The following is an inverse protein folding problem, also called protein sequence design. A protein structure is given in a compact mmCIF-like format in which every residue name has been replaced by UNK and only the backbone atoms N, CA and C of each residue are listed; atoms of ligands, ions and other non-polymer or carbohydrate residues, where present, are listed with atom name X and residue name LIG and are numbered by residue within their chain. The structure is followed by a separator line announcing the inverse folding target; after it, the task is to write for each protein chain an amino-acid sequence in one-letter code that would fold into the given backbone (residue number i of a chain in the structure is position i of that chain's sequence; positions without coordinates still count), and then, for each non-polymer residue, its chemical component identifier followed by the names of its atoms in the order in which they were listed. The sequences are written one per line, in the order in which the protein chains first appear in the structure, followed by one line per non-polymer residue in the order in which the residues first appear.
data_IF_181494261288
#
_entry.id   IF_181494261288
#
_cell.length_a   1.000
_cell.length_b   1.000
_cell.length_c   1.000
_cell.angle_alpha   90.00
_cell.angle_beta   90.00
_cell.angle_gamma   90.00
#
_symmetry.space_group_name_H-M   'P 1'
#
loop_
_entity.id
_entity.type
_entity.pdbx_description
1 polymer ?
#
# COMPACT_ATOMS: atom_id res chain seq x y z
N UNK A 1 -24.75 13.38 31.29
CA UNK A 1 -23.93 12.37 32.14
C UNK A 1 -22.59 12.17 32.09
N UNK A 2 -21.44 13.03 32.64
CA UNK A 2 -20.42 12.79 32.35
C UNK A 2 -19.69 12.32 33.78
N UNK A 3 -20.47 12.24 34.32
CA UNK A 3 -19.57 11.37 35.97
C UNK A 3 -18.96 9.68 36.35
N UNK A 4 -19.15 8.99 35.21
CA UNK A 4 -19.26 7.49 35.05
C UNK A 4 -17.64 7.38 34.13
N UNK A 5 -17.48 8.65 33.18
CA UNK A 5 -16.16 8.36 32.54
C UNK A 5 -14.85 8.65 33.48
N UNK A 6 -15.15 9.31 34.90
CA UNK A 6 -13.75 10.00 35.38
C UNK A 6 -13.60 8.23 36.24
N UNK A 7 -14.07 7.33 36.78
CA UNK A 7 -14.24 6.27 37.78
C UNK A 7 -13.16 5.30 37.06
N UNK A 8 -13.22 5.07 35.65
CA UNK A 8 -12.91 3.82 34.66
C UNK A 8 -11.43 4.68 34.63
N UNK A 9 -11.39 5.86 34.33
CA UNK A 9 -9.60 6.20 34.06
C UNK A 9 -8.77 5.96 35.29
N UNK A 10 -9.23 6.06 36.54
CA UNK A 10 -8.32 6.05 37.83
C UNK A 10 -8.02 4.76 37.80
N UNK A 11 -8.99 3.52 37.86
CA UNK A 11 -8.40 2.42 37.52
C UNK A 11 -7.60 1.78 36.41
N UNK A 12 -7.96 2.00 35.67
CA UNK A 12 -6.67 1.64 34.73
C UNK A 12 -4.95 2.56 35.19
N UNK A 13 -4.95 3.82 35.52
CA UNK A 13 -4.03 4.91 35.80
C UNK A 13 -3.07 4.21 37.13
N UNK A 14 -3.79 2.82 37.93
CA UNK A 14 -2.96 2.24 38.87
C UNK A 14 -2.54 1.05 38.37
N UNK A 15 -2.98 0.73 37.18
CA UNK A 15 -2.52 -0.41 37.15
C UNK A 15 -1.49 -0.42 35.95
N UNK A 16 -1.41 0.49 35.35
CA UNK A 16 -0.10 1.42 34.47
C UNK A 16 1.37 1.34 34.67
N UNK A 17 1.86 1.42 36.07
CA UNK A 17 2.70 1.48 36.88
C UNK A 17 3.41 0.18 36.90
N UNK A 18 3.28 -1.01 36.86
CA UNK A 18 2.82 -2.15 36.58
C UNK A 18 3.63 -3.12 35.55
N UNK A 19 3.20 -2.15 34.53
CA UNK A 19 3.39 -3.05 33.12
C UNK A 19 4.80 -2.38 32.65
N UNK A 20 5.06 -1.24 33.03
CA UNK A 20 6.50 -0.30 32.33
C UNK A 20 7.80 -1.16 32.90
N UNK A 21 7.55 -2.05 33.97
CA UNK A 21 8.95 -2.86 34.71
C UNK A 21 9.47 -3.90 33.39
N UNK A 22 8.79 -4.40 32.44
CA UNK A 22 8.66 -5.22 31.67
C UNK A 22 9.40 -4.96 30.24
N UNK A 23 9.90 -3.59 30.11
CA UNK A 23 10.55 -3.05 29.03
C UNK A 23 11.71 -3.16 28.97
N UNK A 24 12.38 -3.80 27.82
CA UNK A 24 13.89 -4.04 28.10
C UNK A 24 14.56 -2.35 27.64
N UNK A 25 15.69 -1.68 28.28
CA UNK A 25 16.13 -0.24 27.33
C UNK A 25 16.26 -0.38 26.15
N UNK A 26 16.07 0.43 25.20
CA UNK A 26 16.15 0.94 24.10
C UNK A 26 17.36 1.74 23.90
N UNK A 27 18.80 1.16 24.39
CA UNK A 27 19.88 1.41 23.90
C UNK A 27 19.70 1.92 22.36
N UNK A 28 20.13 3.36 21.81
CA UNK A 28 21.07 3.34 20.89
C UNK A 28 20.20 4.77 19.86
N UNK A 29 20.91 5.67 20.02
CA UNK A 29 20.97 7.09 19.61
C UNK A 29 22.32 7.33 19.75
N UNK A 30 23.12 6.79 18.36
CA UNK A 30 24.46 7.87 18.60
C UNK A 30 24.65 7.56 16.87
N UNK A 31 24.56 8.74 16.47
CA UNK A 31 25.44 9.44 15.14
C UNK A 31 25.83 8.79 14.00
N UNK A 32 25.59 9.84 12.78
CA UNK A 32 26.58 9.90 12.05
C UNK A 32 26.37 11.02 11.17
N UNK A 33 26.27 12.31 11.82
CA UNK A 33 25.95 13.80 10.80
C UNK A 33 27.32 14.42 10.58
N UNK A 34 28.26 14.11 9.52
CA UNK A 34 29.11 14.13 8.66
C UNK A 34 29.83 13.59 7.48
N UNK A 35 30.13 14.93 6.68
CA UNK A 35 31.17 14.72 5.95
C UNK A 35 30.73 13.58 4.81
N UNK A 36 30.42 14.71 3.69
CA UNK A 36 30.63 14.65 1.87
C UNK A 36 30.69 15.80 1.46
N UNK A 37 31.15 17.21 2.18
CA UNK A 37 31.49 18.37 0.83
C UNK A 37 32.26 17.80 -0.37
N UNK A 38 31.89 18.72 -1.47
CA UNK A 38 33.05 19.15 -2.50
C UNK A 38 33.47 17.46 -3.40
N UNK A 39 32.53 17.98 -4.58
CA UNK A 39 33.30 18.03 -5.68
C UNK A 39 32.13 19.21 -6.51
N UNK A 40 32.67 20.33 -7.09
CA UNK A 40 32.93 20.95 -7.81
C UNK A 40 32.94 20.58 -9.28
N UNK A 41 32.15 21.63 -9.80
CA UNK A 41 32.46 21.94 -11.43
C UNK A 41 33.08 21.08 -11.95
N UNK A 42 32.25 20.89 -13.10
CA UNK A 42 32.94 21.26 -14.85
C UNK A 42 31.49 21.83 -15.85
N UNK A 43 31.82 23.16 -16.12
CA UNK A 43 31.30 23.91 -17.30
C UNK A 43 32.15 22.79 -18.76
N UNK A 44 31.66 22.36 -19.44
CA UNK A 44 32.28 22.31 -20.48
C UNK A 44 31.25 22.76 -21.54
N UNK A 45 31.53 24.04 -22.17
CA UNK A 45 30.59 24.30 -23.35
C UNK A 45 31.56 23.86 -24.80
N UNK A 46 30.86 23.02 -25.39
CA UNK A 46 31.01 22.69 -26.85
C UNK A 46 29.97 22.37 -27.45
N UNK A 47 30.08 23.50 -28.22
CA UNK A 47 29.35 24.13 -29.30
C UNK A 47 29.45 22.84 -30.49
N UNK A 48 28.75 22.11 -30.88
CA UNK A 48 28.18 21.60 -32.01
C UNK A 48 27.18 21.48 -32.58
N UNK A 49 27.35 22.09 -34.08
CA UNK A 49 26.80 22.50 -35.19
C UNK A 49 25.35 22.21 -35.41
N UNK A 50 24.78 22.49 -35.55
CA UNK A 50 23.65 22.60 -36.43
C UNK A 50 23.85 22.09 -37.55
N UNK A 51 23.88 20.67 -38.09
CA UNK A 51 23.53 20.11 -39.39
C UNK A 51 22.26 19.91 -39.28
N UNK A 52 21.94 19.85 -40.62
CA UNK A 52 20.32 20.19 -41.05
C UNK A 52 20.51 18.51 -41.55
N UNK A 53 19.82 17.78 -40.64
CA UNK A 53 19.36 16.26 -40.38
C UNK A 53 18.40 15.98 -41.52
N UNK A 54 18.50 15.68 -42.64
CA UNK A 54 17.31 15.57 -43.71
C UNK A 54 16.48 14.33 -43.00
N UNK A 55 14.89 14.52 -43.25
CA UNK A 55 14.40 13.64 -42.97
C UNK A 55 14.31 12.79 -43.08
N UNK A 56 13.74 11.39 -42.27
CA UNK A 56 12.75 9.97 -42.62
C UNK A 56 14.34 9.24 -42.94
N UNK A 57 14.87 8.53 -41.96
CA UNK A 57 16.13 7.12 -41.45
C UNK A 57 15.59 7.02 -39.96
N UNK A 58 14.32 6.13 -40.30
CA UNK A 58 14.33 4.99 -39.11
C UNK A 58 14.90 5.83 -37.54
N UNK A 59 13.92 6.27 -36.40
CA UNK A 59 14.37 6.56 -35.51
C UNK A 59 13.83 5.79 -34.28
N UNK A 60 13.68 4.58 -34.91
CA UNK A 60 12.79 2.96 -34.23
C UNK A 60 13.28 1.86 -34.00
N UNK A 61 14.87 2.00 -34.37
CA UNK A 61 15.88 0.52 -34.12
C UNK A 61 15.04 -0.41 -34.80
N UNK A 62 14.60 -1.49 -34.42
CA UNK A 62 13.86 -3.25 -34.07
C UNK A 62 12.81 -3.08 -33.59
N UNK A 63 11.85 -1.78 -33.89
CA UNK A 63 9.96 -1.95 -32.99
C UNK A 63 9.81 -1.85 -34.33
N UNK A 64 8.55 -2.44 -34.96
CA UNK A 64 7.81 -2.44 -36.39
C UNK A 64 6.92 -1.43 -35.88
N UNK A 65 7.09 -0.55 -36.53
CA UNK A 65 6.20 1.13 -36.75
C UNK A 65 4.98 0.89 -37.62
N UNK A 66 5.14 0.35 -38.73
CA UNK A 66 3.97 -0.25 -39.92
C UNK A 66 3.13 -0.93 -39.17
N UNK A 67 3.20 -1.43 -38.08
CA UNK A 67 1.74 -1.72 -37.73
C UNK A 67 0.67 -1.18 -36.68
N UNK A 68 2.03 0.20 -36.41
CA UNK A 68 0.97 1.25 -35.03
C UNK A 68 -0.03 2.06 -35.30
N UNK A 69 -1.05 1.86 -34.31
CA UNK A 69 -2.24 2.30 -34.95
C UNK A 69 -2.32 3.72 -35.48
N UNK A 70 -3.63 4.10 -36.51
CA UNK A 70 -3.54 5.46 -37.03
C UNK A 70 -4.40 6.09 -36.08
N UNK A 71 -5.01 5.42 -35.41
CA UNK A 71 -5.83 6.54 -34.12
C UNK A 71 -4.75 7.26 -33.27
N UNK A 72 -3.57 6.92 -32.89
CA UNK A 72 -2.66 7.27 -32.02
C UNK A 72 -1.32 8.03 -32.52
N UNK A 73 -1.04 7.92 -34.09
CA UNK A 73 -0.47 8.09 -34.82
C UNK A 73 0.17 9.52 -35.23
N UNK A 74 -0.92 10.41 -34.97
CA UNK A 74 -0.80 11.71 -34.77
C UNK A 74 0.01 12.22 -33.65
N UNK A 75 -0.83 11.75 -32.33
CA UNK A 75 -0.29 11.67 -31.56
C UNK A 75 1.10 11.77 -30.60
N UNK A 76 1.52 10.78 -31.62
CA UNK A 76 2.71 10.01 -30.98
C UNK A 76 3.89 9.84 -31.78
N UNK A 77 3.36 9.41 -33.09
CA UNK A 77 4.62 9.46 -34.10
C UNK A 77 5.10 10.25 -34.95
N UNK A 78 3.75 11.73 -35.29
CA UNK A 78 4.37 12.67 -35.19
C UNK A 78 4.71 14.26 -34.98
N UNK A 79 4.36 13.54 -33.39
CA UNK A 79 4.46 14.86 -32.17
C UNK A 79 6.05 14.75 -31.80
N UNK A 80 6.51 13.59 -32.08
CA UNK A 80 8.03 13.01 -31.75
C UNK A 80 7.84 12.55 -30.06
N UNK A 81 6.62 12.35 -29.43
CA UNK A 81 6.43 11.96 -28.23
C UNK A 81 6.64 10.36 -28.34
N UNK A 82 6.82 9.73 -29.17
CA UNK A 82 6.67 8.33 -29.25
C UNK A 82 8.57 8.09 -28.99
N UNK A 83 9.24 8.65 -29.58
CA UNK A 83 10.80 9.49 -29.32
C UNK A 83 11.36 8.56 -28.22
N UNK A 84 12.87 7.79 -28.22
CA UNK A 84 13.58 6.88 -27.19
C UNK A 84 13.44 8.04 -25.64
N UNK A 85 14.20 9.33 -25.85
CA UNK A 85 14.76 10.15 -25.37
C UNK A 85 13.79 9.99 -24.14
N UNK A 86 11.85 11.02 -24.75
CA UNK A 86 10.65 11.43 -24.56
C UNK A 86 10.01 10.22 -23.49
N UNK A 87 10.41 8.80 -23.94
CA UNK A 87 9.58 7.93 -23.13
C UNK A 87 10.73 6.89 -22.63
N UNK A 88 11.89 7.80 -21.81
CA UNK A 88 12.70 7.11 -21.17
C UNK A 88 13.88 6.42 -21.46
N UNK A 89 13.88 6.18 -22.80
CA UNK A 89 15.21 5.11 -23.18
C UNK A 89 16.10 5.89 -23.32
N UNK A 90 17.48 5.63 -22.91
CA UNK A 90 18.83 5.98 -22.96
C UNK A 90 19.56 6.23 -24.77
N UNK A 91 18.82 5.38 -25.24
CA UNK A 91 19.43 5.24 -26.20
C UNK A 91 18.88 5.96 -27.45
N UNK A 92 19.92 5.93 -28.68
CA UNK A 92 19.51 7.18 -29.92
C UNK A 92 18.40 6.04 -30.92
N UNK A 93 17.96 5.06 -30.62
CA UNK A 93 16.92 4.40 -31.64
C UNK A 93 16.09 3.52 -30.43
N UNK A 94 14.58 3.13 -30.67
CA UNK A 94 13.88 2.51 -29.95
C UNK A 94 14.60 0.94 -30.45
N UNK A 95 14.55 0.71 -28.79
CA UNK A 95 14.80 -1.03 -28.78
C UNK A 95 13.32 -1.88 -28.09
N UNK A 96 13.05 -3.30 -28.45
CA UNK A 96 12.43 -3.70 -28.19
C UNK A 96 12.21 -3.98 -26.64
N UNK A 97 13.33 -4.07 -26.16
CA UNK A 97 14.06 -3.83 -24.71
C UNK A 97 13.14 -2.76 -23.92
N UNK A 98 13.81 -1.43 -24.36
CA UNK A 98 13.34 -0.57 -24.03
C UNK A 98 12.11 -0.08 -24.20
N UNK A 99 11.49 -0.57 -25.17
CA UNK A 99 9.97 -0.71 -25.52
C UNK A 99 9.09 -1.53 -24.20
N UNK A 100 9.37 -1.99 -23.78
CA UNK A 100 8.72 -3.32 -23.09
C UNK A 100 9.11 -3.18 -21.43
N UNK A 101 10.65 -3.05 -21.27
CA UNK A 101 10.90 -3.08 -19.85
C UNK A 101 10.83 -1.73 -19.11
N UNK A 102 11.37 -0.50 -20.32
CA UNK A 102 11.47 0.57 -19.50
C UNK A 102 10.69 2.09 -19.27
N UNK A 103 10.04 2.10 -21.13
CA UNK A 103 9.04 2.97 -21.14
C UNK A 103 8.19 2.99 -20.48
N UNK A 104 7.82 3.87 -19.89
CA UNK A 104 6.00 3.66 -19.17
C UNK A 104 4.64 3.91 -20.44
N UNK A 105 5.38 4.40 -21.37
CA UNK A 105 4.74 5.27 -22.29
C UNK A 105 4.61 5.13 -23.68
N UNK A 106 4.18 3.90 -24.36
CA UNK A 106 3.62 3.72 -26.25
C UNK A 106 1.99 3.80 -26.06
N UNK A 107 1.61 4.00 -24.38
CA UNK A 107 -0.08 3.70 -24.29
C UNK A 107 -0.23 5.30 -24.12
N UNK A 108 0.42 6.18 -23.60
CA UNK A 108 -0.27 7.75 -23.46
C UNK A 108 -0.46 8.27 -24.38
N UNK A 109 -0.05 7.64 -26.00
CA UNK A 109 -0.35 8.11 -27.11
C UNK A 109 -2.08 7.97 -27.56
N UNK A 110 -2.57 7.17 -26.82
CA UNK A 110 -3.94 7.47 -26.85
C UNK A 110 -4.54 8.68 -26.59
N UNK A 111 -5.45 9.21 -27.62
CA UNK A 111 -6.47 10.27 -27.60
C UNK A 111 -7.51 10.18 -26.21
N UNK A 112 -7.91 9.26 -25.80
CA UNK A 112 -8.47 8.47 -24.75
C UNK A 112 -8.51 7.93 -23.66
N UNK A 113 -8.86 7.50 -22.04
CA UNK A 113 -8.49 6.51 -21.27
C UNK A 113 -9.46 5.54 -21.97
N UNK A 114 -9.07 4.33 -21.39
CA UNK A 114 -9.73 3.28 -21.27
C UNK A 114 -11.02 2.86 -21.09
N UNK A 115 -11.89 3.10 -22.03
CA UNK A 115 -13.48 3.05 -21.75
C UNK A 115 -14.46 1.71 -22.43
N UNK A 116 -14.06 1.36 -23.82
CA UNK A 116 -15.01 0.61 -24.36
C UNK A 116 -13.84 -0.37 -25.67
N UNK A 117 -13.68 -1.41 -25.91
CA UNK A 117 -13.49 -2.45 -26.81
C UNK A 117 -12.57 -2.18 -27.67
N UNK A 118 -13.64 -0.84 -28.49
CA UNK A 118 -13.01 -0.08 -29.68
C UNK A 118 -12.52 0.81 -29.46
N UNK A 119 -12.40 1.67 -28.64
CA UNK A 119 -11.32 3.34 -28.61
C UNK A 119 -9.73 2.31 -29.07
N UNK A 120 -8.85 3.90 -29.24
CA UNK A 120 -8.02 3.54 -29.91
C UNK A 120 -6.55 3.22 -28.72
N UNK A 121 -7.24 3.19 -27.13
CA UNK A 121 -6.25 2.70 -26.50
C UNK A 121 -6.33 0.64 -26.57
N UNK A 122 -7.44 0.36 -26.34
CA UNK A 122 -7.07 -1.32 -27.18
C UNK A 122 -6.42 -1.75 -28.28
N UNK A 123 -6.60 -1.18 -29.11
CA UNK A 123 -5.49 -1.06 -30.51
C UNK A 123 -3.97 -0.90 -30.07
N UNK A 124 -3.59 -0.21 -29.04
CA UNK A 124 -2.48 0.60 -28.65
C UNK A 124 -1.81 -0.56 -27.68
N UNK A 125 -2.71 -0.93 -26.85
CA UNK A 125 -2.43 -2.27 -26.05
C UNK A 125 -2.38 -3.55 -26.95
N UNK A 126 -3.03 -3.93 -28.21
CA UNK A 126 -2.82 -4.90 -28.72
C UNK A 126 -1.21 -5.22 -29.58
N UNK A 127 -0.87 -3.73 -30.33
CA UNK A 127 -0.26 -3.29 -30.93
C UNK A 127 1.06 -3.34 -29.95
N UNK A 128 1.02 -2.84 -28.90
CA UNK A 128 1.88 -3.29 -27.98
C UNK A 128 2.19 -4.56 -27.34
N UNK A 129 1.19 -5.50 -26.75
CA UNK A 129 1.32 -6.48 -26.08
C UNK A 129 2.34 -7.38 -27.97
N UNK A 130 1.98 -7.24 -28.68
CA UNK A 130 2.94 -7.60 -29.79
C UNK A 130 3.64 -7.46 -30.25
N UNK A 131 4.14 -6.17 -30.44
CA UNK A 131 5.26 -5.69 -30.18
C UNK A 131 6.03 -5.88 -29.17
N UNK A 132 5.90 -6.75 -28.29
CA UNK A 132 6.94 -6.80 -26.95
C UNK A 132 6.47 -8.49 -26.78
N UNK A 133 5.56 -9.17 -27.58
CA UNK A 133 5.49 -10.79 -27.67
C UNK A 133 4.84 -11.43 -26.66
N UNK A 134 4.16 -10.68 -25.47
CA UNK A 134 3.37 -10.58 -24.64
C UNK A 134 4.60 -10.33 -23.40
N UNK A 135 6.07 -10.06 -23.49
CA UNK A 135 6.55 -9.77 -22.61
C UNK A 135 7.21 -8.36 -21.55
N UNK A 136 5.21 -7.93 -20.94
CA UNK A 136 5.21 -6.49 -20.69
C UNK A 136 5.16 -6.63 -19.14
N UNK A 137 5.93 -5.25 -18.70
CA UNK A 137 6.18 -5.13 -17.40
C UNK A 137 5.28 -5.33 -15.95
N UNK A 138 4.23 -6.37 -15.86
CA UNK A 138 3.52 -6.28 -14.69
C UNK A 138 3.56 -5.54 -13.82
N UNK A 139 2.79 -5.17 -12.47
CA UNK A 139 2.85 -4.32 -11.53
C UNK A 139 2.73 -5.34 -10.56
N UNK A 140 4.11 -5.40 -9.91
CA UNK A 140 4.16 -6.25 -8.66
C UNK A 140 3.27 -6.77 -7.90
N UNK A 141 2.59 -7.70 -7.32
CA UNK A 141 1.64 -7.62 -6.43
C UNK A 141 2.61 -7.76 -4.81
N UNK A 142 3.40 -8.09 -4.87
CA UNK A 142 4.44 -8.12 -4.09
C UNK A 142 3.99 -6.28 -3.07
N UNK A 143 4.39 -5.03 -4.08
CA UNK A 143 4.16 -3.88 -3.33
C UNK A 143 2.96 -3.43 -3.56
N UNK A 144 1.71 -4.61 -3.02
CA UNK A 144 0.80 -3.72 -2.43
C UNK A 144 0.16 -4.73 -1.40
N UNK A 145 -0.14 -4.71 0.02
CA UNK A 145 -0.36 -5.27 0.80
C UNK A 145 -1.77 -6.35 0.59
N UNK A 146 -1.08 -7.67 1.18
CA UNK A 146 -1.42 -8.95 0.73
C UNK A 146 -3.33 -8.60 0.81
N UNK A 147 -3.96 -8.31 1.83
CA UNK A 147 -5.47 -8.15 1.94
C UNK A 147 -6.35 -6.82 1.00
N UNK A 148 -5.45 -6.28 0.18
CA UNK A 148 -5.87 -5.65 -0.98
C UNK A 148 -5.45 -5.92 -2.43
N UNK A 149 -4.61 -7.23 -2.63
CA UNK A 149 -3.82 -7.51 -3.93
C UNK A 149 -5.18 -7.76 -4.98
N UNK A 150 -5.80 -8.73 -4.07
CA UNK A 150 -7.07 -9.03 -5.56
C UNK A 150 -8.44 -8.22 -5.36
N UNK A 151 -8.76 -6.90 -4.51
CA UNK A 151 -9.60 -6.17 -4.75
C UNK A 151 -9.06 -4.96 -5.84
N UNK A 152 -7.77 -4.71 -5.34
CA UNK A 152 -7.17 -3.67 -6.40
C UNK A 152 -6.88 -3.88 -7.69
N UNK A 153 -6.29 -5.38 -7.81
CA UNK A 153 -6.68 -5.82 -9.21
C UNK A 153 -8.39 -5.94 -10.49
N UNK A 154 -8.89 -6.44 -9.41
CA UNK A 154 -10.35 -5.95 -10.20
C UNK A 154 -10.79 -4.76 -10.19
N UNK A 155 -10.38 -3.74 -9.23
CA UNK A 155 -10.58 -2.26 -9.61
C UNK A 155 -9.84 -1.82 -10.70
N UNK A 156 -8.88 -1.60 -10.64
CA UNK A 156 -8.30 -1.52 -11.65
C UNK A 156 -8.74 -2.00 -13.10
N UNK A 157 -9.03 -3.12 -13.12
CA UNK A 157 -9.66 -3.78 -14.02
C UNK A 157 -11.27 -3.01 -14.67
N UNK A 158 -12.23 -2.71 -13.59
CA UNK A 158 -13.31 -2.04 -13.47
C UNK A 158 -12.77 -0.32 -14.43
N UNK A 159 -11.41 0.17 -14.00
CA UNK A 159 -11.12 1.16 -14.69
C UNK A 159 -10.61 0.89 -15.70
N UNK A 160 -10.70 -0.26 -16.53
CA UNK A 160 -10.60 -0.40 -18.10
C UNK A 160 -9.43 -1.36 -18.53
N UNK A 161 -8.41 -1.64 -17.47
CA UNK A 161 -7.36 -2.15 -17.23
C UNK A 161 -7.45 -3.60 -17.51
N UNK A 162 -7.45 -4.39 -18.59
CA UNK A 162 -7.51 -5.75 -19.26
C UNK A 162 -6.81 -6.61 -18.65
N UNK A 163 -5.59 -5.97 -18.10
CA UNK A 163 -3.89 -6.59 -17.26
C UNK A 163 -3.39 -5.81 -16.37
N UNK A 164 -3.26 -6.15 -15.33
CA UNK A 164 -2.46 -5.49 -14.44
C UNK A 164 -0.95 -5.05 -14.79
N UNK A 165 -0.85 -4.78 -15.97
CA UNK A 165 0.39 -4.33 -16.71
C UNK A 165 0.56 -2.90 -15.89
N UNK A 166 2.01 -2.72 -15.67
CA UNK A 166 2.39 -0.84 -15.54
C UNK A 166 1.58 0.04 -16.20
N UNK A 167 1.99 0.26 -17.48
CA UNK A 167 1.26 1.18 -18.56
C UNK A 167 0.05 1.34 -18.71
N UNK A 168 -0.75 -0.24 -18.00
CA UNK A 168 -2.49 0.42 -17.85
C UNK A 168 -2.31 1.18 -17.05
N UNK A 169 -1.81 0.69 -15.74
CA UNK A 169 -1.81 1.48 -14.36
C UNK A 169 -1.81 3.15 -14.34
N UNK A 170 -0.76 3.62 -15.60
CA UNK A 170 0.10 4.80 -15.47
C UNK A 170 -0.56 5.59 -16.32
N UNK A 171 -1.38 5.18 -17.40
CA UNK A 171 -2.44 5.88 -18.02
C UNK A 171 -3.17 6.46 -17.52
N UNK A 172 -3.72 5.80 -16.36
CA UNK A 172 -5.72 6.21 -15.68
C UNK A 172 -5.18 7.53 -14.85
N UNK A 173 -6.11 8.02 -15.02
CA UNK A 173 -6.26 9.18 -14.24
C UNK A 173 -5.86 8.94 -12.96
N UNK A 174 -5.30 9.64 -12.58
CA UNK A 174 -4.34 9.60 -11.26
C UNK A 174 -5.25 9.71 -9.96
N UNK A 175 -6.21 10.50 -9.65
CA UNK A 175 -7.13 10.05 -9.02
C UNK A 175 -7.61 9.10 -8.59
N UNK A 176 -8.75 8.54 -9.27
CA UNK A 176 -9.63 7.29 -9.73
C UNK A 176 -8.47 6.24 -9.65
N UNK A 177 -7.10 6.46 -9.64
CA UNK A 177 -6.52 4.74 -9.09
C UNK A 177 -6.26 5.39 -7.70
N UNK A 178 -5.63 6.33 -7.18
CA UNK A 178 -5.44 6.51 -5.73
C UNK A 178 -7.01 6.08 -5.15
N UNK A 179 -8.19 6.96 -5.32
CA UNK A 179 -9.50 6.18 -4.36
C UNK A 179 -9.66 4.73 -4.88
N UNK A 180 -10.11 4.27 -5.62
CA UNK A 180 -9.89 2.84 -6.29
C UNK A 180 -8.87 2.12 -4.95
N UNK A 181 -7.46 1.97 -5.13
CA UNK A 181 -6.68 1.74 -4.11
C UNK A 181 -7.01 1.37 -3.09
N UNK A 182 -6.68 2.70 -2.39
CA UNK A 182 -7.06 3.25 -1.01
C UNK A 182 -8.22 2.93 -0.63
N UNK A 183 -9.66 2.55 -1.23
CA UNK A 183 -10.60 2.00 -0.31
C UNK A 183 -10.43 0.66 -0.54
N UNK A 184 -9.66 -0.33 -1.07
CA UNK A 184 -9.09 -1.39 -0.98
C UNK A 184 -8.65 -1.72 0.18
N UNK A 185 -7.57 -0.98 0.31
CA UNK A 185 -7.00 -0.86 1.75
C UNK A 185 -7.88 -0.77 3.03
N UNK A 186 -8.67 0.09 2.73
CA UNK A 186 -9.26 0.85 3.78
C UNK A 186 -10.72 -0.15 4.23
N UNK A 187 -11.30 -0.89 3.37
CA UNK A 187 -12.17 -2.06 3.37
C UNK A 187 -11.42 -3.42 3.77
N UNK A 188 -10.05 -3.86 3.08
CA UNK A 188 -9.99 -5.45 3.38
C UNK A 188 -8.64 -5.40 4.34
N UNK A 189 -8.00 -3.93 4.89
CA UNK A 189 -6.35 -4.09 5.78
C UNK A 189 -7.09 -3.90 6.82
N UNK A 190 -6.45 -4.23 7.70
CA UNK A 190 -6.53 -3.42 8.95
C UNK A 190 -6.02 -2.13 9.62
N UNK A 191 -6.92 -1.32 10.22
CA UNK A 191 -7.09 0.37 9.95
C UNK A 191 -5.35 0.47 10.82
N UNK A 192 -4.83 0.03 11.81
CA UNK A 192 -3.40 0.28 12.38
C UNK A 192 -2.39 0.71 10.84
N UNK A 193 -2.49 -0.47 10.25
CA UNK A 193 -1.86 -0.52 8.82
C UNK A 193 -2.05 -0.03 8.04
N UNK A 194 -3.24 0.57 8.00
CA UNK A 194 -3.59 1.91 6.68
C UNK A 194 -2.58 2.81 6.29
N UNK A 195 -2.10 3.36 7.68
CA UNK A 195 -1.43 4.17 7.35
C UNK A 195 0.15 3.89 6.72
N UNK A 196 0.09 2.72 6.78
CA UNK A 196 1.98 2.41 6.24
C UNK A 196 1.53 2.41 4.63
N UNK A 197 0.98 2.13 3.82
CA UNK A 197 0.80 2.14 2.67
C UNK A 197 0.02 3.65 1.91
N UNK A 198 0.59 4.01 0.95
CA UNK A 198 0.23 5.07 0.55
C UNK A 198 0.05 4.95 -1.35
N UNK A 199 -1.41 4.77 -1.15
CA UNK A 199 -1.71 4.58 -2.83
C UNK A 199 -1.52 5.85 -3.57
N UNK A 200 -1.20 6.85 -3.27
CA UNK A 200 -0.55 7.87 -4.42
C UNK A 200 1.08 7.62 -4.21
N UNK A 201 2.08 7.04 -3.55
CA UNK A 201 3.50 7.18 -3.34
C UNK A 201 3.61 5.80 -3.92
N UNK A 202 2.92 4.81 -4.14
CA UNK A 202 2.75 3.67 -5.06
C UNK A 202 2.36 3.63 -6.35
N UNK A 203 1.49 4.15 -6.34
CA UNK A 203 1.07 4.77 -8.17
C UNK A 203 2.18 5.32 -8.37
N UNK A 204 2.83 6.89 -8.13
CA UNK A 204 4.02 7.39 -8.47
C UNK A 204 5.57 7.06 -8.69
N UNK A 205 5.35 6.07 -7.47
CA UNK A 205 7.00 5.23 -7.70
C UNK A 205 7.03 4.04 -8.95
N UNK A 206 5.62 3.70 -8.87
CA UNK A 206 5.58 2.66 -10.44
C UNK A 206 5.46 3.45 -11.68
N UNK A 207 5.27 4.56 -11.82
CA UNK A 207 4.91 5.12 -12.72
C UNK A 207 6.39 6.12 -12.81
N UNK A 208 7.00 6.73 -12.02
CA UNK A 208 8.06 7.29 -12.65
C UNK A 208 9.42 6.34 -12.46
N UNK A 209 9.33 5.59 -11.64
CA UNK A 209 10.55 4.43 -11.11
C UNK A 209 10.60 3.41 -11.96
N UNK A 210 9.29 3.12 -12.09
CA UNK A 210 9.28 1.52 -13.36
C UNK A 210 8.98 0.86 -11.77
N UNK A 211 9.34 0.67 -10.72
CA UNK A 211 9.24 -0.05 -9.36
C UNK A 211 8.46 0.56 -8.11
N UNK A 212 7.37 0.08 -7.44
CA UNK A 212 7.57 0.32 -5.97
C UNK A 212 7.99 -0.72 -4.81
N UNK A 213 8.98 -0.24 -3.74
CA UNK A 213 9.60 -0.81 -2.74
C UNK A 213 8.59 -2.23 -2.42
N UNK A 214 8.75 -3.19 -2.18
CA UNK A 214 7.92 -4.39 -1.25
C UNK A 214 7.31 -3.65 -0.14
N UNK A 215 5.99 -4.76 -0.06
CA UNK A 215 5.31 -3.89 1.24
C UNK A 215 6.01 -4.63 1.84
N UNK A 216 5.98 -4.08 3.27
CA UNK A 216 6.63 -4.92 4.37
C UNK A 216 5.58 -6.17 5.27
N UNK A 217 5.01 -7.17 4.26
CA UNK A 217 4.34 -7.87 4.68
C UNK A 217 4.68 -9.15 5.99
N UNK A 218 6.07 -9.49 6.42
CA UNK A 218 6.63 -9.46 7.28
C UNK A 218 5.75 -8.77 8.98
N UNK A 219 6.06 -7.25 8.78
CA UNK A 219 5.78 -6.28 9.70
C UNK A 219 3.99 -6.47 9.52
N UNK A 220 3.22 -6.77 8.62
CA UNK A 220 2.17 -6.81 8.80
C UNK A 220 1.43 -8.00 9.67
N UNK A 221 2.06 -9.36 8.87
CA UNK A 221 1.54 -10.88 9.27
C UNK A 221 1.93 -10.42 11.31
N UNK A 222 3.25 -10.08 11.25
CA UNK A 222 3.53 -10.03 12.68
C UNK A 222 2.18 -9.64 13.87
N UNK A 223 1.51 -8.12 13.17
CA UNK A 223 1.01 -7.50 14.06
C UNK A 223 -0.39 -8.33 13.82
N UNK A 224 -0.75 -8.30 12.58
CA UNK A 224 -2.00 -9.44 12.64
C UNK A 224 -2.02 -10.93 13.57
N UNK A 225 -0.81 -11.45 13.75
CA UNK A 225 -0.23 -12.43 15.05
C UNK A 225 -0.30 -11.90 16.22
N UNK A 226 0.00 -10.96 16.82
CA UNK A 226 0.04 -10.19 17.97
C UNK A 226 -1.61 -9.57 18.10
N UNK A 227 -2.39 -8.77 17.75
CA UNK A 227 -3.36 -9.09 17.69
C UNK A 227 -4.76 -10.22 17.54
N UNK A 228 -4.56 -10.98 17.07
CA UNK A 228 -5.25 -12.39 17.55
C UNK A 228 -4.67 -13.00 18.69
N UNK A 229 -3.42 -13.13 18.79
CA UNK A 229 -2.60 -13.57 20.56
C UNK A 229 -3.34 -12.82 21.84
N UNK A 230 -3.56 -11.33 21.59
CA UNK A 230 -4.06 -10.57 21.63
C UNK A 230 -5.65 -10.72 22.54
N UNK A 231 -5.99 -11.06 21.27
CA UNK A 231 -8.03 -11.13 21.23
C UNK A 231 -8.16 -12.37 21.97
N UNK A 232 -7.61 -13.42 22.21
CA UNK A 232 -7.60 -14.57 22.55
C UNK A 232 -6.78 -14.23 24.02
N UNK A 233 -5.81 -13.64 24.18
CA UNK A 233 -5.28 -14.11 25.90
C UNK A 233 -6.28 -12.83 27.14
N UNK A 234 -6.68 -12.23 26.49
CA UNK A 234 -7.38 -11.12 27.15
C UNK A 234 -8.61 -11.53 27.94
N UNK A 235 -9.60 -12.24 27.03
CA UNK A 235 -10.22 -12.46 27.95
C UNK A 235 -9.99 -14.03 28.53
N UNK A 236 -9.16 -14.56 28.17
CA UNK A 236 -8.60 -15.67 29.44
C UNK A 236 -8.14 -15.45 30.83
N UNK A 237 -6.82 -14.34 30.09
CA UNK A 237 -6.83 -13.63 31.68
C UNK A 237 -7.79 -12.96 32.59
N UNK A 238 -9.01 -12.50 32.09
CA UNK A 238 -10.00 -11.98 32.67
C UNK A 238 -11.14 -12.63 33.32
N UNK A 239 -11.39 -14.24 32.57
CA UNK A 239 -11.58 -15.21 33.06
C UNK A 239 -11.22 -15.57 34.08
N UNK A 240 -9.79 -16.06 34.38
CA UNK A 240 -8.85 -16.55 35.62
C UNK A 240 -9.43 -15.35 36.49
N UNK A 241 -9.17 -13.86 36.73
CA UNK A 241 -8.75 -12.89 37.49
C UNK A 241 -10.31 -12.99 37.87
N UNK A 242 -11.19 -13.19 37.27
CA UNK A 242 -12.81 -13.37 38.06
C UNK A 242 -12.94 -14.80 38.88
N UNK A 243 -12.51 -15.94 38.17
CA UNK A 243 -12.24 -16.81 38.98
C UNK A 243 -11.86 -16.67 40.34
N UNK A 244 -10.55 -16.40 40.02
CA UNK A 244 -9.52 -16.08 41.47
C UNK A 244 -10.27 -15.14 42.93
N UNK A 245 -10.81 -14.08 42.02
CA UNK A 245 -11.67 -13.05 43.04
C UNK A 245 -13.13 -13.67 43.91
N UNK A 246 -13.74 -14.91 42.76
CA UNK A 246 -15.12 -15.77 43.69
C UNK A 246 -14.41 -16.62 44.43
N UNK A 247 -13.32 -17.03 44.11
CA UNK A 247 -12.59 -18.07 45.27
C UNK A 247 -12.72 -17.29 46.22
N UNK A 248 -11.59 -15.50 46.25
CA UNK A 248 -11.21 -15.21 47.25
C UNK A 248 -12.29 -14.71 48.10
N UNK A 249 -13.53 -14.08 47.45
CA UNK A 249 -15.07 -13.71 47.98
C UNK A 249 -15.46 -15.09 49.09
N UNK A 250 -15.34 -16.04 48.30
CA UNK A 250 -15.86 -17.59 48.74
C UNK A 250 -14.84 -18.24 50.19
N UNK A 251 -13.85 -17.99 50.37
CA UNK A 251 -12.99 -17.97 51.53
C UNK A 251 -12.94 -17.09 52.81
N UNK A 252 -13.69 -15.45 51.94
CA UNK A 252 -13.35 -14.86 53.23
C UNK A 252 -15.40 -14.39 53.58
N UNK A 253 -15.95 -15.35 53.10
CA UNK A 253 -17.28 -15.17 53.90
C UNK A 253 -17.04 -16.24 55.41
N UNK A 254 -17.12 -15.27 56.10
CA UNK A 254 -17.51 -15.27 57.39
C UNK A 254 -19.03 -15.96 57.51
N UNK A 255 -19.33 -16.91 58.30
CA UNK A 255 -20.91 -17.41 58.19
C UNK A 255 -21.85 -16.75 59.10
N UNK A 256 -21.52 -15.65 59.42
CA UNK A 256 -22.53 -14.72 60.15
C UNK A 256 -23.24 -13.73 59.42
N UNK A 257 -22.47 -13.78 57.80
CA UNK A 257 -22.90 -12.34 57.12
C UNK A 257 -23.16 -12.76 55.52
N UNK A 258 -23.80 -14.26 55.43
CA UNK A 258 -24.51 -14.58 54.11
C UNK A 258 -25.09 -13.56 53.12
N UNK A 259 -25.59 -12.78 53.26
CA UNK A 259 -26.58 -11.99 52.44
C UNK A 259 -25.86 -10.76 51.54
N UNK A 260 -25.07 -10.31 52.24
CA UNK A 260 -24.03 -9.27 51.67
C UNK A 260 -22.75 -9.50 51.06
N UNK A 261 -22.24 -10.44 51.36
CA UNK A 261 -21.10 -11.75 50.27
C UNK A 261 -21.54 -12.12 49.11
N UNK A 262 -23.06 -12.38 49.03
CA UNK A 262 -23.75 -13.08 47.94
C UNK A 262 -23.67 -12.10 46.57
N UNK A 263 -24.63 -10.65 47.28
CA UNK A 263 -24.08 -9.76 46.78
C UNK A 263 -23.01 -9.01 45.56
N UNK A 264 -21.98 -8.67 46.84
CA UNK A 264 -20.78 -8.49 45.97
C UNK A 264 -20.28 -9.30 45.42
N UNK A 265 -20.25 -10.67 45.34
CA UNK A 265 -19.46 -12.31 44.62
C UNK A 265 -20.51 -11.69 42.86
N UNK A 266 -22.18 -11.50 42.95
CA UNK A 266 -22.73 -11.00 42.24
C UNK A 266 -22.38 -10.21 41.39
N UNK A 267 -22.44 -9.02 41.87
CA UNK A 267 -21.90 -7.83 41.56
C UNK A 267 -20.49 -7.95 40.42
N UNK A 268 -19.56 -8.53 41.40
CA UNK A 268 -17.91 -8.56 40.94
C UNK A 268 -18.52 -9.75 39.61
N UNK A 269 -18.81 -10.64 39.25
CA UNK A 269 -19.36 -11.38 38.07
C UNK A 269 -19.78 -10.72 37.33
N UNK A 270 -20.84 -10.00 37.31
CA UNK A 270 -21.92 -8.87 36.53
C UNK A 270 -20.49 -7.91 35.90
N UNK A 271 -19.88 -7.52 36.34
CA UNK A 271 -18.52 -6.82 35.83
C UNK A 271 -17.79 -7.32 35.33
N UNK A 272 -17.18 -8.53 35.61
CA UNK A 272 -16.52 -9.62 34.86
C UNK A 272 -16.97 -9.78 33.60
N UNK A 273 -18.07 -10.35 33.56
CA UNK A 273 -18.82 -10.78 31.97
C UNK A 273 -19.39 -9.52 31.15
N UNK A 274 -19.43 -8.24 31.90
CA UNK A 274 -19.20 -7.13 31.09
C UNK A 274 -18.20 -6.89 30.27
N UNK A 275 -17.32 -6.72 30.82
CA UNK A 275 -15.72 -6.61 30.84
C UNK A 275 -15.26 -7.99 29.81
N UNK A 276 -15.95 -9.20 29.88
CA UNK A 276 -15.45 -10.00 29.04
C UNK A 276 -15.84 -10.06 27.36
N UNK A 277 -17.20 -9.02 27.74
CA UNK A 277 -17.78 -9.24 26.51
C UNK A 277 -17.83 -7.53 25.38
N UNK A 278 -17.71 -6.52 26.66
CA UNK A 278 -17.60 -5.51 25.70
C UNK A 278 -15.58 -5.03 25.30
N UNK A 279 -14.81 -5.38 26.02
CA UNK A 279 -13.53 -5.59 25.10
C UNK A 279 -13.52 -6.16 24.02
N UNK A 280 -13.52 -7.51 23.91
CA UNK A 280 -13.55 -7.72 22.31
C UNK A 280 -13.96 -7.20 21.35
N UNK A 281 -15.24 -6.40 21.76
CA UNK A 281 -15.90 -5.58 20.12
C UNK A 281 -15.46 -4.69 20.09
N UNK A 282 -14.69 -3.49 21.03
CA UNK A 282 -13.67 -2.78 20.63
C UNK A 282 -12.54 -2.57 19.93
N UNK A 283 -11.69 -4.10 20.34
CA UNK A 283 -10.46 -4.15 19.85
C UNK A 283 -11.16 -5.08 18.34
N UNK A 284 -12.26 -5.43 18.20
CA UNK A 284 -13.03 -6.12 16.95
C UNK A 284 -12.81 -4.60 15.59
N UNK A 285 -13.37 -3.69 16.14
CA UNK A 285 -13.76 -2.40 15.11
C UNK A 285 -12.52 -1.55 15.29
#
# INVERSE_FOLDING_TARGET
MPKRRATLILLLTSLLPLLAACLPPNSDAHDATAKRRLMAEAEVDADARLSPRAPNQTMYGDVDISAFPSCAAASCIKSEQFSPSRIGCNSAKLTTDCLCHKAPTPLACSPEAPSDENNCWYQLEDWFSGACDGNVTMVDPATIPQCAQKCTFVALSSLGCRSPTRNCLCILGRQPVIDAVGSCVAQNCAKKMQGSFSSASWRDDICKTGQAGAYDQGAYDKYIKMVHDTRIAVPVVVVLVAAFLLVCVFCLVSEEDMAGSMAVGLTILIIVLALAIILPVEFAL
#
